data_IF_788362650302
#
_entry.id   IF_788362650302
#
_cell.length_a   1.000
_cell.length_b   1.000
_cell.length_c   1.000
_cell.angle_alpha   90.00
_cell.angle_beta   90.00
_cell.angle_gamma   90.00
#
_symmetry.space_group_name_H-M   'P 1'
#
loop_
_entity.id
_entity.type
_entity.pdbx_description
1 polymer ?
#
# COMPACT_ATOMS: atom_id res chain seq x y z
N UNK A 1 -1.49 -0.67 -0.71
CA UNK A 1 -2.81 -1.90 -1.52
C UNK A 1 -2.24 -2.89 -0.97
N UNK A 2 -0.97 -3.55 -1.43
CA UNK A 2 -0.51 -5.40 -1.15
C UNK A 2 -0.93 -5.18 0.36
N UNK A 3 -0.86 -4.50 1.50
CA UNK A 3 -1.15 -4.99 2.96
C UNK A 3 -2.28 -5.34 3.14
N UNK A 4 -3.40 -3.92 2.51
CA UNK A 4 -4.65 -4.40 2.72
C UNK A 4 -5.43 -5.68 2.19
N UNK A 5 -5.01 -5.74 0.88
CA UNK A 5 -5.20 -7.15 0.28
C UNK A 5 -4.61 -8.23 0.67
N UNK A 6 -3.27 -8.26 1.55
CA UNK A 6 -2.87 -9.42 2.16
C UNK A 6 -4.08 -9.75 3.28
N UNK A 7 -3.53 -8.54 3.85
CA UNK A 7 -4.53 -8.71 5.51
C UNK A 7 -5.80 -9.15 5.35
N UNK A 8 -6.35 -8.14 4.48
CA UNK A 8 -8.08 -9.36 4.45
C UNK A 8 -8.11 -10.55 4.18
N UNK A 9 -7.57 -11.20 2.87
CA UNK A 9 -7.49 -12.13 2.52
C UNK A 9 -6.71 -13.26 3.65
N UNK A 10 -6.30 -12.61 4.38
CA UNK A 10 -5.58 -13.79 5.83
C UNK A 10 -6.71 -13.75 6.87
N UNK A 11 -7.56 -12.42 6.62
CA UNK A 11 -8.76 -13.02 7.53
C UNK A 11 -9.69 -13.35 7.41
N UNK A 12 -9.73 -14.07 5.53
CA UNK A 12 -10.77 -14.96 5.05
C UNK A 12 -11.70 -14.41 4.23
N UNK A 13 -11.68 -13.01 3.73
CA UNK A 13 -11.72 -12.80 2.54
C UNK A 13 -11.55 -13.65 1.27
N UNK A 14 -12.88 -13.77 0.12
CA UNK A 14 -11.87 -14.59 -0.88
C UNK A 14 -11.59 -13.53 -1.79
N UNK A 15 -11.06 -13.88 -3.06
CA UNK A 15 -11.03 -12.60 -4.03
C UNK A 15 -12.73 -11.89 -4.49
N UNK A 16 -13.56 -12.86 -5.02
CA UNK A 16 -14.58 -12.53 -5.35
C UNK A 16 -15.35 -11.15 -3.96
N UNK A 17 -14.92 -11.88 -3.04
CA UNK A 17 -15.39 -10.59 -1.58
C UNK A 17 -14.67 -9.13 -1.82
N UNK A 18 -13.14 -9.51 -1.86
CA UNK A 18 -12.28 -8.34 -2.32
C UNK A 18 -13.03 -7.14 -3.84
N UNK A 19 -13.41 -8.53 -4.73
CA UNK A 19 -13.98 -7.70 -6.09
C UNK A 19 -15.10 -6.91 -6.06
N UNK A 20 -15.98 -7.32 -5.21
CA UNK A 20 -17.40 -6.70 -4.69
C UNK A 20 -17.00 -5.30 -3.35
N UNK A 21 -15.89 -5.86 -2.68
CA UNK A 21 -15.65 -4.57 -1.81
C UNK A 21 -15.14 -3.46 -2.56
N UNK A 22 -13.96 -4.27 -3.57
CA UNK A 22 -13.40 -2.62 -4.55
C UNK A 22 -14.33 -1.68 -5.10
N UNK A 23 -14.92 -2.55 -6.15
CA UNK A 23 -15.79 -1.68 -6.88
C UNK A 23 -17.48 -0.87 -5.93
N UNK A 24 -17.61 -1.64 -4.83
CA UNK A 24 -18.51 -0.99 -4.12
C UNK A 24 -17.79 0.30 -3.41
N UNK A 25 -17.08 0.40 -3.20
CA UNK A 25 -16.79 1.82 -2.35
C UNK A 25 -16.28 3.52 -2.82
N UNK A 26 -16.39 3.91 -2.53
CA UNK A 26 -15.98 5.30 -2.67
C UNK A 26 -14.84 6.04 -2.20
N UNK A 27 -14.26 5.15 -2.72
CA UNK A 27 -12.25 5.04 -2.17
C UNK A 27 -11.69 6.49 -2.09
N UNK A 28 -11.96 7.51 -2.63
CA UNK A 28 -11.59 8.94 -2.97
C UNK A 28 -12.21 9.57 -1.42
N UNK A 29 -13.68 9.12 -1.07
CA UNK A 29 -13.81 9.53 0.10
C UNK A 29 -13.59 8.91 1.56
N UNK A 30 -13.22 7.86 1.31
CA UNK A 30 -12.27 7.06 2.68
C UNK A 30 -11.17 7.31 2.73
N UNK A 31 -9.96 7.90 1.26
CA UNK A 31 -8.79 8.01 1.66
C UNK A 31 -8.79 9.47 1.69
N UNK A 32 -9.89 10.50 1.60
CA UNK A 32 -9.92 11.64 1.71
C UNK A 32 -10.42 12.39 3.12
N UNK A 33 -9.63 11.92 4.10
CA UNK A 33 -9.88 12.66 5.69
C UNK A 33 -9.96 13.93 5.88
N UNK A 34 -10.88 14.76 5.24
CA UNK A 34 -10.67 15.77 5.64
C UNK A 34 -11.11 16.32 6.70
N UNK A 35 -10.83 16.56 7.44
CA UNK A 35 -10.22 17.63 8.64
C UNK A 35 -11.06 18.88 8.08
N UNK A 36 -12.45 18.80 8.54
CA UNK A 36 -13.62 20.01 8.23
C UNK A 36 -12.59 21.23 8.91
N UNK A 37 -12.03 21.30 9.45
CA UNK A 37 -10.77 22.81 9.89
C UNK A 37 -10.31 23.09 8.34
N UNK A 38 -9.89 22.19 7.97
CA UNK A 38 -9.39 22.40 6.39
C UNK A 38 -9.95 22.73 5.30
N UNK A 39 -10.90 21.91 4.83
CA UNK A 39 -12.37 21.89 4.06
C UNK A 39 -12.25 23.96 3.46
N UNK A 40 -12.23 25.05 4.44
CA UNK A 40 -12.24 25.83 3.52
C UNK A 40 -11.16 26.97 3.33
N UNK A 41 -9.59 26.08 3.46
CA UNK A 41 -8.49 26.37 2.77
C UNK A 41 -7.93 25.57 1.68
N UNK A 42 -8.93 24.60 0.74
CA UNK A 42 -8.15 23.55 -0.01
C UNK A 42 -8.81 24.27 -1.78
N UNK A 43 -9.16 24.66 -1.98
CA UNK A 43 -9.55 25.78 -2.94
C UNK A 43 -8.54 26.99 -3.12
N UNK A 44 -7.80 27.10 -3.85
CA UNK A 44 -7.07 28.18 -4.40
C UNK A 44 -7.55 28.51 -5.69
N UNK A 45 -8.52 29.07 -6.22
CA UNK A 45 -8.54 29.52 -7.52
C UNK A 45 -7.37 30.40 -7.97
N UNK A 46 -5.90 30.34 -8.53
CA UNK A 46 -5.84 31.37 -8.78
C UNK A 46 -5.94 31.28 -10.71
N UNK A 47 -5.81 32.29 -11.47
CA UNK A 47 -5.71 32.23 -12.79
C UNK A 47 -6.76 31.05 -13.46
N UNK A 48 -7.62 30.71 -12.52
CA UNK A 48 -8.50 29.50 -13.54
C UNK A 48 -7.99 28.31 -13.57
N UNK A 49 -7.09 28.07 -12.34
CA UNK A 49 -6.71 27.10 -12.04
C UNK A 49 -6.98 26.32 -10.62
N UNK A 50 -7.52 25.11 -10.47
CA UNK A 50 -7.91 24.31 -9.61
C UNK A 50 -6.89 23.62 -8.76
N UNK A 51 -6.28 23.95 -7.92
CA UNK A 51 -5.27 23.50 -7.44
C UNK A 51 -6.07 22.54 -6.16
N UNK A 52 -6.37 21.41 -6.65
CA UNK A 52 -7.16 20.31 -5.69
C UNK A 52 -5.63 19.65 -4.43
N UNK A 53 -4.11 20.01 -4.81
CA UNK A 53 -3.50 20.02 -3.53
C UNK A 53 -2.00 20.69 -3.39
N UNK A 54 -3.03 22.12 -2.71
CA UNK A 54 -2.20 22.90 -2.15
C UNK A 54 -1.22 22.64 -0.95
N UNK A 55 -0.29 22.33 -0.51
CA UNK A 55 0.36 21.85 0.33
C UNK A 55 0.35 22.89 1.35
N UNK A 56 -0.31 23.21 2.32
CA UNK A 56 0.25 24.86 3.49
C UNK A 56 1.59 24.13 4.14
N UNK A 57 2.27 24.72 3.97
CA UNK A 57 3.37 25.36 4.46
C UNK A 57 3.82 25.91 5.08
N UNK A 58 3.08 25.88 6.69
CA UNK A 58 3.10 26.55 8.05
C UNK A 58 4.18 27.28 8.54
N UNK A 59 4.86 28.08 7.87
CA UNK A 59 6.11 28.59 8.49
C UNK A 59 6.78 29.16 10.05
N UNK A 60 5.37 28.32 10.63
CA UNK A 60 5.65 28.63 12.23
C UNK A 60 5.09 27.25 13.15
N UNK A 61 6.15 26.74 13.83
CA UNK A 61 5.53 25.82 14.14
C UNK A 61 5.03 25.92 15.67
N UNK A 62 3.89 26.02 15.97
CA UNK A 62 3.61 25.83 17.82
C UNK A 62 3.33 24.69 18.59
N UNK A 63 3.88 24.51 19.55
CA UNK A 63 4.18 23.80 20.67
C UNK A 63 3.34 22.46 20.86
N UNK A 64 3.39 21.38 20.76
CA UNK A 64 2.49 20.53 21.59
C UNK A 64 1.88 19.33 20.74
N UNK A 65 1.55 19.69 19.15
CA UNK A 65 1.23 18.64 18.66
C UNK A 65 2.16 17.53 18.15
N UNK A 66 1.56 16.18 17.34
CA UNK A 66 2.12 15.10 17.42
C UNK A 66 2.61 15.50 15.64
N UNK A 67 3.88 15.81 15.46
CA UNK A 67 4.29 16.18 13.83
C UNK A 67 4.39 15.17 12.98
N UNK A 68 3.02 14.69 12.44
CA UNK A 68 3.39 13.53 11.30
C UNK A 68 3.24 14.85 10.38
N UNK A 69 4.45 14.02 9.26
CA UNK A 69 4.96 14.46 7.66
C UNK A 69 2.94 13.83 7.20
N UNK A 70 2.01 14.32 6.65
CA UNK A 70 0.77 14.24 6.27
C UNK A 70 -0.67 14.59 6.19
N UNK A 71 -1.05 14.74 4.92
CA UNK A 71 -2.08 15.94 5.19
C UNK A 71 -3.48 15.13 5.64
N UNK A 72 -3.63 14.04 5.27
CA UNK A 72 -4.72 12.82 5.75
C UNK A 72 -4.26 12.16 6.57
N UNK A 73 -5.60 12.33 7.72
CA UNK A 73 -5.33 11.18 8.72
C UNK A 73 -5.86 10.23 8.55
N UNK A 74 -6.12 9.24 8.20
CA UNK A 74 -6.15 8.30 7.54
C UNK A 74 -7.85 7.67 9.07
N UNK A 75 -8.22 8.31 9.30
CA UNK A 75 -9.14 7.50 10.40
C UNK A 75 -10.05 6.84 9.96
N UNK A 76 -10.84 7.53 8.20
CA UNK A 76 -12.08 6.84 7.55
C UNK A 76 -11.61 5.99 7.03
N UNK A 77 -10.40 5.29 6.60
CA UNK A 77 -9.87 3.74 5.64
C UNK A 77 -9.41 2.96 7.41
N UNK A 78 -9.07 3.46 8.46
CA UNK A 78 -8.92 2.95 9.43
C UNK A 78 -10.14 1.90 9.87
N UNK A 79 -11.05 3.05 10.27
CA UNK A 79 -12.56 2.53 11.00
C UNK A 79 -13.23 1.34 9.69
N UNK A 80 -13.39 1.69 8.64
CA UNK A 80 -13.55 1.02 7.54
C UNK A 80 -12.51 -0.24 7.76
N UNK A 81 -11.20 -0.18 7.59
CA UNK A 81 -10.59 -1.90 8.29
C UNK A 81 -11.00 -2.34 9.38
N UNK A 82 -11.18 -2.14 10.40
CA UNK A 82 -11.04 -2.55 11.29
C UNK A 82 -12.86 -3.23 11.43
N UNK A 83 -13.72 -2.31 10.92
CA UNK A 83 -15.17 -2.97 10.52
C UNK A 83 -15.24 -3.91 9.63
N UNK A 84 -14.26 -4.11 8.84
CA UNK A 84 -14.22 -5.31 7.88
C UNK A 84 -13.55 -6.34 8.82
N UNK A 85 -12.32 -5.96 9.68
CA UNK A 85 -11.78 -7.05 10.46
C UNK A 85 -12.87 -7.74 11.09
N UNK A 86 -13.33 -7.15 12.69
CA UNK A 86 -14.16 -7.67 13.16
C UNK A 86 -15.28 -8.15 12.83
N UNK A 87 -15.80 -8.20 11.11
CA UNK A 87 -16.48 -8.75 10.68
C UNK A 87 -15.59 -9.73 9.58
N UNK A 88 -14.94 -10.18 9.94
CA UNK A 88 -14.17 -10.99 9.10
C UNK A 88 -14.56 -12.60 9.03
N UNK A 89 -14.41 -13.37 8.71
CA UNK A 89 -14.47 -14.93 8.60
C UNK A 89 -13.86 -15.54 9.59
N UNK A 90 -12.92 -14.90 9.53
CA UNK A 90 -11.74 -15.37 11.06
C UNK A 90 -12.42 -14.97 12.14
N UNK A 91 -13.12 -13.82 12.35
CA UNK A 91 -13.43 -13.43 13.86
C UNK A 91 -14.84 -13.80 14.14
N UNK A 92 -15.48 -14.29 13.05
CA UNK A 92 -16.84 -15.37 13.29
C UNK A 92 -16.93 -16.53 13.43
N UNK A 93 -15.56 -17.43 13.39
CA UNK A 93 -14.84 -18.71 14.11
C UNK A 93 -15.51 -19.35 12.77
N UNK A 94 -15.67 -18.62 11.10
CA UNK A 94 -15.50 -19.49 9.70
C UNK A 94 -14.77 -20.32 9.48
N UNK A 95 -13.80 -19.89 10.17
CA UNK A 95 -11.68 -20.45 9.73
C UNK A 95 -11.25 -20.83 11.30
N UNK A 96 -11.04 -21.45 11.32
CA UNK A 96 -10.61 -22.13 12.59
C UNK A 96 -8.65 -21.25 12.70
N UNK A 97 -8.59 -21.41 11.66
CA UNK A 97 -6.99 -20.43 11.17
C UNK A 97 -6.97 -19.57 10.67
N UNK A 98 -5.99 -18.34 10.37
CA UNK A 98 -5.74 -17.16 9.93
C UNK A 98 -4.74 -17.60 8.65
N UNK A 99 -4.59 -17.26 7.94
CA UNK A 99 -3.31 -17.58 7.15
C UNK A 99 -2.50 -16.88 7.35
N UNK A 100 -0.76 -16.94 7.85
CA UNK A 100 0.16 -15.95 8.03
C UNK A 100 -0.01 -14.53 7.31
N UNK A 101 -0.02 -13.75 8.22
CA UNK A 101 0.43 -11.98 6.90
C UNK A 101 1.49 -11.54 8.03
N UNK A 102 1.82 -10.72 7.04
CA UNK A 102 2.90 -9.87 7.35
C UNK A 102 3.14 -8.53 6.14
N UNK A 103 3.36 -7.48 6.82
CA UNK A 103 3.35 -6.37 6.01
C UNK A 103 4.39 -5.19 6.52
N UNK A 104 5.28 -4.64 5.16
CA UNK A 104 6.61 -4.12 5.93
C UNK A 104 6.40 -2.30 5.42
N UNK A 105 6.49 -1.99 6.93
CA UNK A 105 6.44 -0.44 7.01
C UNK A 105 8.15 0.10 7.52
N UNK A 106 8.52 1.45 7.61
CA UNK A 106 9.41 2.12 7.64
C UNK A 106 9.37 2.69 8.72
N UNK A 107 10.22 2.67 9.61
CA UNK A 107 10.65 3.23 10.82
C UNK A 107 11.41 4.63 9.98
N UNK A 108 10.81 5.85 10.09
CA UNK A 108 11.50 6.78 10.19
C UNK A 108 12.57 7.78 10.58
N UNK A 109 12.29 7.24 12.14
CA UNK A 109 13.27 7.51 13.32
C UNK A 109 14.93 6.92 13.13
N UNK A 110 14.48 5.56 13.41
CA UNK A 110 15.71 4.95 12.68
C UNK A 110 16.16 4.33 11.29
N UNK A 111 15.29 4.53 10.64
CA UNK A 111 16.00 4.42 9.46
C UNK A 111 15.52 3.29 8.84
N UNK A 112 14.33 2.41 9.16
CA UNK A 112 14.69 1.00 9.55
C UNK A 112 13.74 0.06 8.52
N UNK A 113 13.74 -0.84 8.13
CA UNK A 113 12.75 -1.68 7.81
C UNK A 113 12.26 -2.58 8.81
N UNK A 114 10.77 -2.40 9.20
CA UNK A 114 9.75 -3.24 10.27
C UNK A 114 9.27 -4.04 9.42
N UNK A 115 9.42 -5.21 9.98
CA UNK A 115 8.20 -6.60 9.32
C UNK A 115 7.07 -6.56 10.38
N UNK A 116 5.89 -6.22 10.15
CA UNK A 116 4.58 -6.11 10.92
C UNK A 116 3.73 -7.48 10.91
N UNK A 117 4.15 -8.64 11.18
CA UNK A 117 3.62 -10.10 11.68
C UNK A 117 2.90 -10.15 12.31
N UNK A 118 3.05 -9.51 13.99
CA UNK A 118 2.11 -9.68 14.89
C UNK A 118 1.00 -8.18 15.70
N UNK A 119 0.58 -8.21 15.91
CA UNK A 119 -0.40 -7.32 16.83
C UNK A 119 -1.78 -6.98 15.54
N UNK A 120 -2.33 -5.85 15.91
CA UNK A 120 -3.31 -5.42 15.26
C UNK A 120 -3.34 -5.61 13.70
N UNK A 121 -3.74 -6.06 12.79
CA UNK A 121 -3.89 -6.41 11.50
C UNK A 121 -4.55 -5.18 10.79
N UNK A 122 -5.45 -4.73 11.17
CA UNK A 122 -5.69 -3.07 11.03
C UNK A 122 -5.15 -2.08 11.30
N UNK A 123 -3.74 -2.09 12.18
CA UNK A 123 -2.96 -1.00 12.91
C UNK A 123 -1.56 -1.50 11.68
N UNK A 124 -0.99 -2.16 11.33
CA UNK A 124 -0.28 -3.16 10.55
C UNK A 124 -0.50 -2.58 9.33
N UNK A 125 -1.77 -2.63 8.41
CA UNK A 125 -2.53 -2.55 7.01
C UNK A 125 -2.20 -1.01 7.32
N UNK A 126 -2.66 -0.14 8.17
CA UNK A 126 -2.82 1.27 8.38
C UNK A 126 -1.20 1.88 8.34
N UNK A 127 -0.22 1.24 8.70
CA UNK A 127 1.41 1.56 9.17
C UNK A 127 1.70 1.93 7.55
N UNK A 128 1.60 0.14 7.10
CA UNK A 128 2.24 -0.13 5.40
C UNK A 128 1.90 0.52 4.48
N UNK A 129 0.32 1.34 4.68
CA UNK A 129 -0.34 2.33 3.54
C UNK A 129 0.11 3.75 3.61
N UNK A 130 0.76 4.10 4.89
CA UNK A 130 1.12 5.44 5.41
C UNK A 130 2.58 6.46 4.42
N UNK A 131 2.03 6.67 2.86
CA UNK A 131 2.19 6.73 2.05
C UNK A 131 2.91 8.66 2.21
N UNK A 132 4.44 8.90 3.10
CA UNK A 132 4.72 9.99 3.15
C UNK A 132 4.16 10.85 2.38
N UNK A 133 3.78 12.32 2.75
CA UNK A 133 3.33 13.72 2.14
C UNK A 133 1.87 13.08 1.72
N UNK A 134 1.34 12.30 2.13
CA UNK A 134 -0.27 12.05 1.93
C UNK A 134 -0.94 11.34 3.21
N UNK A 135 -0.21 10.58 4.05
CA UNK A 135 -0.97 10.02 4.97
C UNK A 135 0.18 10.53 6.16
N UNK A 136 -0.15 10.82 7.59
CA UNK A 136 0.44 10.78 8.94
C UNK A 136 0.94 9.40 8.90
N UNK A 137 1.89 9.24 9.26
CA UNK A 137 3.00 8.22 9.74
C UNK A 137 2.22 7.68 11.14
N UNK A 138 2.62 6.08 11.53
CA UNK A 138 1.75 6.17 12.44
C UNK A 138 2.61 5.44 13.58
N UNK A 139 2.18 6.10 14.26
CA UNK A 139 3.23 5.63 15.77
C UNK A 139 2.67 4.49 16.28
N UNK A 140 3.54 3.35 16.67
CA UNK A 140 3.61 2.44 17.38
C UNK A 140 4.90 2.22 18.28
N UNK A 141 4.55 2.55 19.58
CA UNK A 141 5.58 2.33 21.03
C UNK A 141 6.59 3.44 20.70
N UNK A 142 7.82 3.28 20.11
CA UNK A 142 8.74 4.17 20.05
C UNK A 142 8.88 4.74 18.05
N UNK A 143 8.39 3.41 17.57
CA UNK A 143 8.61 3.93 16.20
C UNK A 143 7.37 4.44 15.53
N UNK A 144 8.09 5.48 14.14
CA UNK A 144 7.58 5.69 13.59
C UNK A 144 7.66 5.71 12.46
N UNK A 145 6.21 4.83 11.78
CA UNK A 145 6.25 3.63 10.78
C UNK A 145 5.45 4.74 9.79
N UNK A 146 5.69 4.81 8.44
CA UNK A 146 5.23 4.44 7.25
C UNK A 146 5.41 3.95 6.39
N UNK A 147 5.18 3.79 5.06
CA UNK A 147 4.43 2.93 3.56
C UNK A 147 5.98 2.17 3.93
N UNK A 148 5.73 0.84 3.49
CA UNK A 148 7.00 -0.17 3.62
C UNK A 148 7.81 -0.27 2.02
N UNK A 149 7.17 0.31 1.27
CA UNK A 149 7.33 0.64 -0.33
C UNK A 149 8.82 1.82 -0.16
N UNK A 150 8.95 2.79 0.92
CA UNK A 150 9.92 3.23 1.21
C UNK A 150 11.75 2.45 0.88
N UNK A 151 11.71 1.09 1.55
CA UNK A 151 12.55 0.17 1.74
C UNK A 151 12.39 -1.06 0.84
N UNK A 152 11.40 -1.70 0.90
CA UNK A 152 10.64 -2.86 0.18
C UNK A 152 9.76 -3.08 -0.03
N UNK A 153 9.22 -2.40 -1.34
CA UNK A 153 7.91 -2.54 -2.22
C UNK A 153 7.56 -3.99 -3.11
N UNK A 154 8.77 -4.97 -2.76
CA UNK A 154 8.38 -6.62 -3.55
C UNK A 154 8.65 -7.24 -2.48
N UNK A 155 8.24 -7.73 -1.26
CA UNK A 155 8.95 -8.43 -0.03
C UNK A 155 8.94 -10.06 -0.84
N UNK A 156 9.83 -10.16 -1.31
CA UNK A 156 10.00 -11.92 -1.46
C UNK A 156 10.67 -12.34 -0.24
N UNK A 157 12.09 -11.83 0.29
CA UNK A 157 12.50 -11.88 1.06
C UNK A 157 11.84 -12.23 2.70
N UNK A 158 10.88 -11.81 2.54
CA UNK A 158 10.15 -11.46 3.60
C UNK A 158 9.67 -12.70 3.94
N UNK A 159 8.24 -13.21 2.74
CA UNK A 159 7.64 -14.49 2.63
C UNK A 159 8.28 -15.40 2.64
N UNK A 160 9.56 -15.70 2.11
CA UNK A 160 10.92 -16.88 2.41
C UNK A 160 11.49 -17.25 3.87
N UNK A 161 11.40 -15.45 4.32
CA UNK A 161 11.50 -16.03 5.87
C UNK A 161 10.90 -16.60 6.72
N UNK A 162 9.03 -16.38 6.34
CA UNK A 162 7.46 -16.74 7.11
C UNK A 162 7.80 -18.68 6.52
N UNK A 163 8.39 -19.03 5.84
CA UNK A 163 8.73 -20.73 5.60
C UNK A 163 8.14 -20.80 4.19
N UNK A 164 7.51 -20.10 3.17
CA UNK A 164 7.42 -20.05 2.26
C UNK A 164 8.32 -20.91 1.11
N UNK A 165 7.87 -22.15 0.85
CA UNK A 165 8.57 -23.07 0.22
C UNK A 165 8.86 -22.57 -1.72
N UNK A 166 7.27 -21.58 -1.90
CA UNK A 166 6.68 -21.20 -3.27
C UNK A 166 6.28 -19.87 -3.24
N UNK A 167 6.67 -18.55 -3.75
CA UNK A 167 6.47 -17.40 -3.70
C UNK A 167 5.99 -17.01 -5.27
N UNK A 168 5.40 -16.25 -5.16
CA UNK A 168 4.64 -15.89 -6.54
C UNK A 168 4.04 -14.67 -6.10
N UNK A 169 5.37 -13.39 -7.06
CA UNK A 169 4.79 -11.85 -6.57
C UNK A 169 4.56 -11.14 -7.26
N UNK A 170 3.51 -10.20 -6.84
CA UNK A 170 2.39 -9.76 -7.91
C UNK A 170 3.08 -8.38 -8.19
N UNK A 171 4.06 -7.57 -9.09
CA UNK A 171 4.26 -6.13 -8.84
C UNK A 171 3.78 -5.45 -9.32
N UNK A 172 3.55 -4.26 -9.22
CA UNK A 172 2.21 -3.00 -9.56
C UNK A 172 3.24 -2.07 -9.94
N UNK A 173 4.84 -2.10 -10.45
CA UNK A 173 6.01 -0.98 -10.58
C UNK A 173 5.75 -1.43 -12.12
N UNK A 174 5.42 0.00 -12.45
CA UNK A 174 5.41 0.20 -14.12
C UNK A 174 6.58 0.03 -15.08
N UNK A 175 7.56 0.70 -13.85
CA UNK A 175 9.29 0.99 -14.82
C UNK A 175 9.98 0.98 -14.17
N UNK A 176 10.81 -0.26 -14.65
CA UNK A 176 11.93 -1.52 -14.37
C UNK A 176 13.53 -0.88 -14.06
N UNK A 177 13.95 -0.40 -15.04
CA UNK A 177 15.44 -0.43 -15.66
C UNK A 177 15.59 1.12 -15.23
N UNK A 178 16.81 1.18 -15.74
CA UNK A 178 17.78 2.25 -14.95
C UNK A 178 16.90 3.57 -15.77
N UNK A 179 15.95 3.88 -16.11
CA UNK A 179 14.88 5.25 -16.16
C UNK A 179 14.14 4.77 -15.37
N UNK A 180 13.99 4.65 -13.76
CA UNK A 180 13.25 3.86 -13.13
C UNK A 180 12.95 5.21 -12.48
N UNK A 181 11.60 6.07 -12.80
CA UNK A 181 10.73 7.37 -11.51
C UNK A 181 10.22 6.64 -10.28
N UNK A 182 10.46 7.00 -9.21
CA UNK A 182 10.16 7.06 -8.32
C UNK A 182 8.74 7.41 -8.47
N UNK A 183 7.46 6.24 -7.89
CA UNK A 183 6.31 6.95 -7.84
C UNK A 183 5.88 7.82 -7.10
N UNK A 184 6.96 8.16 -6.21
CA UNK A 184 7.57 9.25 -5.40
C UNK A 184 7.86 11.06 -6.25
N UNK A 185 8.38 10.63 -7.49
CA UNK A 185 8.98 11.80 -8.39
C UNK A 185 8.44 12.94 -7.88
N UNK A 186 7.21 12.98 -8.00
CA UNK A 186 6.19 14.23 -7.98
C UNK A 186 7.02 15.13 -6.77
N UNK A 187 7.29 14.13 -5.63
CA UNK A 187 8.07 14.99 -4.27
C UNK A 187 9.54 15.33 -4.66
N UNK A 188 10.21 15.22 -5.46
CA UNK A 188 11.78 15.42 -6.05
C UNK A 188 12.09 17.30 -5.79
N UNK A 189 11.11 17.97 -5.52
CA UNK A 189 11.17 19.60 -5.41
C UNK A 189 11.01 19.57 -3.49
N UNK A 190 10.40 18.63 -2.91
CA UNK A 190 10.37 19.53 -1.69
C UNK A 190 11.72 18.96 -0.60
N UNK A 191 12.65 18.63 -1.02
CA UNK A 191 13.69 18.36 0.13
C UNK A 191 13.42 17.01 1.18
N UNK A 192 14.62 16.88 1.58
CA UNK A 192 15.05 16.16 3.10
C UNK A 192 14.29 14.75 2.54
N UNK A 193 13.42 14.27 3.43
CA UNK A 193 13.34 12.85 3.79
C UNK A 193 12.48 12.54 2.53
N UNK A 194 11.54 13.26 1.43
CA UNK A 194 10.82 13.26 0.30
C UNK A 194 11.91 12.96 -1.21
N UNK A 195 13.13 13.80 -1.03
CA UNK A 195 13.74 13.56 -1.84
C UNK A 195 14.52 12.29 -1.71
N UNK A 196 14.57 11.71 -0.38
CA UNK A 196 15.21 10.91 -0.43
C UNK A 196 14.39 9.23 -0.68
N UNK A 197 12.97 9.64 -0.63
CA UNK A 197 12.05 8.68 -1.18
C UNK A 197 12.54 8.70 -3.37
N UNK A 198 12.32 9.64 -3.73
CA UNK A 198 12.37 10.11 -4.60
C UNK A 198 13.71 9.46 -5.55
N UNK A 199 14.80 9.01 -4.50
CA UNK A 199 15.73 8.42 -5.08
C UNK A 199 15.96 6.71 -5.11
N UNK A 200 14.55 5.56 -4.53
CA UNK A 200 14.77 4.24 -4.82
C UNK A 200 15.84 4.05 -4.01
N UNK A 201 16.10 4.18 -2.59
CA UNK A 201 17.16 3.51 -1.69
C UNK A 201 16.88 2.05 -1.66
N UNK A 202 15.71 1.73 -1.77
CA UNK A 202 15.42 0.15 -2.33
C UNK A 202 15.51 -0.96 -3.67
N UNK A 203 16.15 -0.16 -4.53
CA UNK A 203 16.55 -0.45 -5.82
C UNK A 203 17.26 -1.88 -5.71
N UNK A 204 18.15 -1.81 -5.20
CA UNK A 204 19.03 -3.03 -5.07
C UNK A 204 18.35 -4.32 -4.48
N UNK A 205 17.37 -4.00 -3.09
CA UNK A 205 16.72 -5.05 -2.52
C UNK A 205 15.79 -5.39 -3.86
N UNK A 206 14.90 -4.60 -4.35
CA UNK A 206 13.90 -5.28 -4.90
C UNK A 206 14.55 -5.55 -6.22
N UNK A 207 15.61 -5.56 -7.15
CA UNK A 207 16.11 -6.31 -8.29
C UNK A 207 16.47 -7.98 -7.72
N UNK A 208 17.20 -7.70 -6.75
CA UNK A 208 17.35 -8.88 -5.74
C UNK A 208 15.84 -10.07 -5.25
N UNK A 209 14.76 -9.20 -4.90
CA UNK A 209 13.38 -9.83 -4.51
C UNK A 209 12.77 -10.05 -6.12
N UNK A 210 13.18 -9.55 -6.52
CA UNK A 210 12.30 -9.75 -7.97
C UNK A 210 12.87 -10.84 -8.87
N UNK A 211 14.03 -11.40 -8.43
CA UNK A 211 15.32 -13.17 -9.05
C UNK A 211 14.39 -14.20 -8.18
N UNK A 212 14.28 -13.97 -7.24
CA UNK A 212 13.94 -14.58 -5.93
C UNK A 212 12.36 -15.19 -6.11
N UNK A 213 11.74 -14.37 -6.91
CA UNK A 213 10.18 -15.27 -6.97
C UNK A 213 10.18 -16.54 -7.93
N UNK A 214 9.61 -17.47 -7.48
CA UNK A 214 9.49 -18.65 -8.45
C UNK A 214 8.60 -18.31 -9.68
N UNK A 215 7.57 -17.14 -9.26
CA UNK A 215 6.71 -16.76 -10.25
C UNK A 215 6.44 -15.31 -10.33
N UNK A 216 6.64 -14.58 -11.16
CA UNK A 216 6.67 -13.29 -11.19
C UNK A 216 5.94 -12.69 -12.43
N UNK A 217 4.68 -11.92 -11.61
CA UNK A 217 3.37 -11.53 -12.58
C UNK A 217 4.11 -9.92 -12.26
N UNK A 218 3.16 -9.37 -13.13
CA UNK A 218 3.63 -7.71 -13.61
C UNK A 218 2.50 -7.49 -14.48
N UNK A 219 1.35 -6.56 -14.16
CA UNK A 219 0.04 -6.29 -15.05
C UNK A 219 0.44 -5.05 -15.88
N UNK A 220 0.05 -4.76 -16.78
CA UNK A 220 0.63 -3.63 -17.13
C UNK A 220 -0.30 -2.73 -17.03
N UNK A 221 -0.11 -2.10 -16.34
CA UNK A 221 -1.20 -0.75 -15.66
C UNK A 221 -1.41 0.46 -16.81
N UNK A 222 -0.05 0.40 -17.47
CA UNK A 222 -0.39 1.74 -18.43
C UNK A 222 0.02 2.91 -18.04
N UNK A 223 -1.38 3.93 -17.95
CA UNK A 223 -1.21 5.11 -17.62
C UNK A 223 -1.50 5.50 -15.67
N UNK A 224 -2.18 4.15 -15.24
CA UNK A 224 -2.82 4.01 -14.04
C UNK A 224 -1.94 4.54 -12.75
N UNK A 225 -1.92 4.99 -11.83
CA UNK A 225 -0.82 5.22 -10.62
C UNK A 225 -1.79 4.72 -9.78
N UNK A 226 -0.85 5.26 -8.27
CA UNK A 226 -1.24 5.13 -7.01
C UNK A 226 -2.41 6.13 -6.41
N UNK A 227 -2.91 6.96 -7.56
CA UNK A 227 -3.49 8.10 -7.05
C UNK A 227 -4.95 7.97 -7.62
N UNK A 228 -4.95 6.79 -8.58
CA UNK A 228 -6.34 6.40 -9.44
C UNK A 228 -7.34 5.33 -8.90
N UNK A 229 -7.91 6.26 -8.12
CA UNK A 229 -9.13 5.73 -6.81
C UNK A 229 -10.53 6.05 -7.71
N UNK A 230 -10.76 6.70 -9.08
CA UNK A 230 -12.02 6.73 -9.13
C UNK A 230 -12.70 5.37 -9.65
N UNK A 231 -14.05 5.20 -9.82
CA UNK A 231 -14.79 3.97 -10.35
C UNK A 231 -14.32 3.16 -11.61
N UNK A 232 -13.81 4.31 -12.56
CA UNK A 232 -13.66 3.77 -13.85
C UNK A 232 -11.60 3.19 -13.86
N UNK A 233 -10.73 3.78 -13.71
CA UNK A 233 -9.83 3.39 -12.77
C UNK A 233 -9.86 2.16 -12.16
N UNK A 234 -10.29 2.12 -11.13
CA UNK A 234 -10.78 0.52 -10.66
C UNK A 234 -11.55 -0.38 -11.48
N UNK A 235 -12.27 0.01 -11.91
CA UNK A 235 -12.44 -1.51 -12.91
C UNK A 235 -11.86 -1.19 -13.93
N UNK A 236 -10.93 -0.77 -14.78
CA UNK A 236 -9.92 -1.11 -15.68
C UNK A 236 -8.70 -1.75 -14.92
N UNK A 237 -8.58 -1.39 -13.35
CA UNK A 237 -7.00 -2.15 -13.33
C UNK A 237 -7.56 -3.82 -12.94
N UNK A 238 -9.08 -3.79 -12.18
CA UNK A 238 -8.72 -5.11 -12.01
C UNK A 238 -9.47 -5.65 -13.23
N UNK A 239 -9.60 -5.45 -13.85
CA UNK A 239 -9.51 -6.03 -15.28
C UNK A 239 -8.34 -6.40 -16.02
N UNK A 240 -7.67 -5.35 -15.64
CA UNK A 240 -5.82 -5.43 -16.45
C UNK A 240 -5.36 -6.53 -15.66
N UNK A 241 -5.86 -6.77 -14.08
CA UNK A 241 -5.54 -7.78 -12.85
C UNK A 241 -5.76 -9.45 -13.58
N UNK A 242 -7.16 -9.14 -13.95
CA UNK A 242 -7.59 -10.35 -14.27
C UNK A 242 -7.32 -11.13 -15.43
N UNK A 243 -6.85 -10.14 -16.39
CA UNK A 243 -6.52 -10.44 -18.00
C UNK A 243 -5.00 -10.99 -17.68
N UNK A 244 -4.43 -10.81 -16.79
CA UNK A 244 -2.70 -10.65 -16.66
C UNK A 244 -2.70 -12.34 -16.32
N UNK A 245 -3.21 -12.36 -15.06
CA UNK A 245 -4.08 -14.03 -13.90
C UNK A 245 -4.17 -14.98 -15.02
N UNK A 246 -4.76 -14.39 -16.27
CA UNK A 246 -5.49 -15.65 -17.11
C UNK A 246 -4.56 -16.14 -18.39
N UNK A 247 -3.84 -15.19 -18.42
CA UNK A 247 -1.99 -15.16 -19.30
C UNK A 247 -0.58 -16.20 -18.52
N UNK A 248 -0.86 -16.10 -16.97
CA UNK A 248 -0.30 -16.69 -16.14
C UNK A 248 -0.54 -17.88 -16.17
N UNK A 249 -1.85 -18.20 -16.80
CA UNK A 249 -2.33 -19.31 -16.06
C UNK A 249 -1.61 -20.66 -15.91
N UNK A 250 -1.36 -20.97 -17.15
CA UNK A 250 -0.23 -22.02 -16.91
C UNK A 250 0.76 -22.22 -16.39
N UNK A 251 1.36 -20.84 -15.79
CA UNK A 251 2.38 -20.48 -15.16
C UNK A 251 2.28 -21.11 -13.94
N UNK A 252 0.99 -20.07 -13.09
CA UNK A 252 0.69 -20.81 -11.95
C UNK A 252 -0.21 -22.40 -11.73
N UNK A 253 -0.62 -22.64 -12.84
CA UNK A 253 -0.95 -24.16 -12.63
C UNK A 253 0.56 -25.28 -12.34
N UNK A 254 1.37 -24.54 -13.02
CA UNK A 254 2.61 -25.78 -13.29
C UNK A 254 3.17 -25.46 -11.72
N UNK A 255 3.01 -24.35 -10.80
CA UNK A 255 4.14 -23.99 -9.88
C UNK A 255 3.19 -24.60 -8.91
N UNK A 256 1.75 -24.53 -8.64
CA UNK A 256 0.94 -25.06 -7.86
C UNK A 256 0.95 -26.48 -8.04
N UNK A 257 0.96 -26.91 -8.73
CA UNK A 257 1.20 -28.63 -9.29
C UNK A 257 2.41 -29.29 -8.50
N UNK A 258 3.84 -27.84 -8.74
CA UNK A 258 4.69 -28.43 -8.09
C UNK A 258 5.18 -28.83 -6.45
N UNK A 259 3.83 -27.88 -5.95
CA UNK A 259 4.03 -28.16 -4.19
C UNK A 259 2.86 -28.85 -3.99
N UNK A 260 2.11 -29.88 -5.01
CA UNK A 260 1.18 -30.66 -4.55
C UNK A 260 -0.74 -30.45 -4.31
N UNK A 261 -0.51 -29.34 -5.20
CA UNK A 261 -1.75 -28.93 -4.72
C UNK A 261 -2.65 -29.15 -6.33
N UNK A 262 -3.87 -30.13 -5.50
CA UNK A 262 -5.04 -30.88 -7.18
C UNK A 262 -5.36 -29.10 -7.52
#
# INVERSE_FOLDING_TARGET
IGAIIGGLYAQGYRADDLDKLFRSQNWLSLLADRDTALVGKMYKEEDGVVYVFGFPVHKKADVGGQKGFGILHGDHVYDFLDSLVSRSPVRRGALQQAIPFACVAYDIRCQQEIILDTGSVVRNMRASMAIPGAFKAIRMDTLMLVDGGMSNNLPVDVVRKMGADVVIAVDLQQRKYDDYHSPFAFLKGMGGILKWLAERPDIKKYNVNRTQADLYINPELGRYGVTDFNKKAIKDILRIGEETALKHRTQISSVLKGIGVR
#
